data_IF_712945016946
#
_entry.id   IF_712945016946
#
_cell.length_a   1.000
_cell.length_b   1.000
_cell.length_c   1.000
_cell.angle_alpha   90.00
_cell.angle_beta   90.00
_cell.angle_gamma   90.00
#
_symmetry.space_group_name_H-M   'P 1'
#
loop_
_entity.id
_entity.type
_entity.pdbx_description
1 polymer ?
#
# COMPACT_ATOMS: atom_id res chain seq x y z
N UNK A 1 -7.66 35.78 -19.72
CA UNK A 1 -7.49 34.60 -20.95
C UNK A 1 -8.43 33.51 -20.86
N UNK A 2 -9.49 33.41 -21.09
CA UNK A 2 -9.98 32.12 -20.97
C UNK A 2 -10.13 31.25 -21.87
N UNK A 3 -9.26 30.16 -22.43
CA UNK A 3 -9.48 29.36 -23.44
C UNK A 3 -10.79 28.29 -22.83
N UNK A 4 -11.86 29.10 -23.69
CA UNK A 4 -12.91 28.01 -23.87
C UNK A 4 -12.21 26.37 -24.72
N UNK A 5 -12.09 25.58 -23.87
CA UNK A 5 -12.09 23.93 -24.93
C UNK A 5 -13.42 24.03 -25.21
N UNK A 6 -13.23 23.66 -26.60
CA UNK A 6 -14.50 23.20 -26.75
C UNK A 6 -15.71 22.63 -26.40
N UNK A 7 -17.02 22.77 -26.27
CA UNK A 7 -17.90 22.06 -25.51
C UNK A 7 -18.05 20.25 -26.32
N UNK A 8 -17.71 20.53 -27.38
CA UNK A 8 -17.57 18.52 -28.16
C UNK A 8 -16.06 18.00 -27.16
N UNK A 9 -15.56 18.39 -26.96
CA UNK A 9 -13.93 18.00 -26.22
C UNK A 9 -14.36 17.30 -25.10
N UNK A 10 -15.33 18.19 -24.31
CA UNK A 10 -15.51 18.15 -22.80
C UNK A 10 -16.35 17.37 -22.36
N UNK A 11 -17.37 17.10 -23.50
CA UNK A 11 -18.51 15.73 -23.59
C UNK A 11 -17.79 14.13 -23.76
N UNK A 12 -16.73 14.44 -24.35
CA UNK A 12 -15.85 13.35 -25.09
C UNK A 12 -15.10 13.33 -23.61
N UNK A 13 -13.96 14.05 -22.93
CA UNK A 13 -13.96 14.02 -22.08
C UNK A 13 -14.22 13.48 -20.72
N UNK A 14 -15.85 13.75 -20.56
CA UNK A 14 -16.80 13.23 -19.55
C UNK A 14 -16.60 11.82 -19.25
N UNK A 15 -17.24 11.35 -20.68
CA UNK A 15 -17.41 10.09 -21.48
C UNK A 15 -16.35 9.23 -21.21
N UNK A 16 -15.00 9.79 -21.60
CA UNK A 16 -13.96 8.96 -21.22
C UNK A 16 -13.56 8.43 -19.59
N UNK A 17 -13.90 9.74 -18.93
CA UNK A 17 -13.55 9.52 -17.29
C UNK A 17 -14.68 8.53 -16.71
N UNK A 18 -16.20 8.29 -17.24
CA UNK A 18 -16.97 7.41 -16.83
C UNK A 18 -16.83 6.32 -17.46
N UNK A 19 -16.32 5.85 -18.20
CA UNK A 19 -15.44 4.57 -18.64
C UNK A 19 -14.35 4.25 -18.09
N UNK A 20 -13.37 5.05 -17.95
CA UNK A 20 -12.38 4.35 -17.36
C UNK A 20 -12.68 4.30 -15.69
N UNK A 21 -13.74 5.12 -15.14
CA UNK A 21 -13.97 4.88 -13.93
C UNK A 21 -14.72 3.67 -13.43
N UNK A 22 -15.88 3.00 -14.43
CA UNK A 22 -16.64 2.15 -14.79
C UNK A 22 -15.81 0.89 -14.59
N UNK A 23 -14.94 0.65 -16.09
CA UNK A 23 -14.53 -0.43 -16.24
C UNK A 23 -13.43 -0.56 -15.65
N UNK A 24 -12.64 0.16 -15.09
CA UNK A 24 -11.18 0.23 -14.72
C UNK A 24 -10.71 0.34 -13.21
N UNK A 25 -10.97 1.71 -12.69
CA UNK A 25 -10.59 2.34 -11.46
C UNK A 25 -11.67 1.67 -10.39
N UNK A 26 -13.23 1.33 -10.54
CA UNK A 26 -13.47 0.69 -9.78
C UNK A 26 -13.28 -0.60 -9.42
N UNK A 27 -12.79 -1.63 -10.20
CA UNK A 27 -12.43 -2.81 -10.21
C UNK A 27 -11.28 -2.98 -9.44
N UNK A 28 -10.62 -2.40 -10.04
CA UNK A 28 -8.92 -2.04 -9.51
C UNK A 28 -8.63 -1.88 -8.18
N UNK A 29 -9.86 -0.85 -7.63
CA UNK A 29 -9.72 -0.17 -6.43
C UNK A 29 -9.90 -1.54 -5.57
N UNK A 30 -11.31 -1.92 -5.98
CA UNK A 30 -11.62 -3.72 -5.18
C UNK A 30 -10.26 -4.67 -5.06
N UNK A 31 -9.98 -4.74 -6.04
CA UNK A 31 -9.21 -6.02 -6.43
C UNK A 31 -7.53 -5.72 -5.46
N UNK A 32 -7.61 -4.40 -5.63
CA UNK A 32 -5.71 -3.80 -4.39
C UNK A 32 -6.60 -3.67 -2.90
N UNK A 33 -7.90 -3.24 -2.58
CA UNK A 33 -7.71 -3.38 -1.05
C UNK A 33 -8.10 -5.08 -0.89
N UNK A 34 -9.00 -5.81 -1.59
CA UNK A 34 -8.59 -7.46 -1.34
C UNK A 34 -7.47 -7.82 -1.56
N UNK A 35 -6.27 -7.70 -2.19
CA UNK A 35 -4.76 -7.87 -1.83
C UNK A 35 -4.13 -6.95 -0.56
N UNK A 36 -4.20 -6.12 -0.67
CA UNK A 36 -3.89 -5.64 0.85
C UNK A 36 -4.49 -6.08 2.11
N UNK A 37 -5.52 -6.18 2.15
CA UNK A 37 -6.24 -7.29 3.64
C UNK A 37 -5.30 -7.94 3.53
N UNK A 38 -5.35 -9.20 2.58
CA UNK A 38 -4.85 -10.50 2.50
C UNK A 38 -3.25 -9.88 2.93
N UNK A 39 -2.56 -9.33 2.00
CA UNK A 39 -0.85 -8.79 2.51
C UNK A 39 -1.05 -8.68 4.24
N UNK A 40 -1.91 -7.73 4.58
CA UNK A 40 -2.05 -7.44 5.90
C UNK A 40 -2.43 -8.55 7.13
N UNK A 41 -2.94 -9.54 6.74
CA UNK A 41 -3.58 -10.80 7.36
C UNK A 41 -1.84 -11.39 7.18
N UNK A 42 -1.45 -11.76 6.31
CA UNK A 42 -0.33 -12.56 5.92
C UNK A 42 1.21 -11.57 6.85
N UNK A 43 1.26 -10.49 6.90
CA UNK A 43 2.44 -9.75 7.85
C UNK A 43 1.81 -9.95 8.97
N UNK A 44 0.90 -9.95 9.68
CA UNK A 44 0.63 -10.34 10.98
C UNK A 44 0.60 -11.58 11.36
N UNK A 45 0.00 -12.69 10.79
CA UNK A 45 0.43 -13.76 10.74
C UNK A 45 1.87 -13.97 10.92
N UNK A 46 2.54 -13.44 9.92
CA UNK A 46 4.69 -13.39 10.18
C UNK A 46 5.37 -13.12 11.36
N UNK A 47 4.80 -11.77 11.36
CA UNK A 47 4.76 -11.12 13.66
C UNK A 47 4.39 -12.27 14.27
N UNK A 48 3.34 -12.69 14.18
CA UNK A 48 2.84 -13.48 15.41
C UNK A 48 3.89 -14.60 15.73
N UNK A 49 4.20 -15.64 14.62
CA UNK A 49 4.88 -16.49 13.79
C UNK A 49 6.67 -15.70 14.87
N UNK A 50 6.94 -14.93 14.43
CA UNK A 50 8.54 -14.04 15.17
C UNK A 50 8.67 -14.33 16.51
N UNK A 51 7.24 -13.81 16.88
CA UNK A 51 7.32 -13.51 18.02
C UNK A 51 6.92 -14.93 19.27
N UNK A 52 6.44 -15.96 18.31
CA UNK A 52 6.01 -16.91 19.03
C UNK A 52 7.66 -17.77 19.04
N UNK A 53 8.00 -17.72 18.07
CA UNK A 53 9.60 -18.45 17.53
C UNK A 53 10.87 -18.63 18.69
N UNK A 54 10.16 -16.69 18.60
CA UNK A 54 11.26 -16.25 19.78
C UNK A 54 11.28 -16.73 21.24
N UNK A 55 9.75 -16.73 21.26
CA UNK A 55 9.53 -17.04 22.49
C UNK A 55 9.54 -18.59 22.78
N UNK A 56 9.12 -19.44 22.07
CA UNK A 56 9.77 -20.74 21.97
C UNK A 56 11.15 -20.89 22.38
N UNK A 57 12.22 -20.20 21.66
CA UNK A 57 13.58 -20.20 21.79
C UNK A 57 14.21 -19.88 23.02
N UNK A 58 13.61 -18.61 23.67
CA UNK A 58 13.93 -18.66 24.77
C UNK A 58 13.35 -19.64 25.77
N UNK A 59 12.05 -20.06 25.93
CA UNK A 59 11.65 -20.82 27.14
C UNK A 59 12.22 -22.31 26.56
N UNK A 60 12.56 -22.39 25.60
CA UNK A 60 13.56 -24.01 25.09
C UNK A 60 15.15 -23.70 25.90
N UNK A 61 15.52 -22.28 25.90
CA UNK A 61 16.68 -22.21 26.47
C UNK A 61 16.69 -21.92 28.00
N UNK A 62 16.18 -21.47 28.59
CA UNK A 62 15.78 -21.57 29.80
C UNK A 62 15.50 -22.82 30.58
N UNK A 63 14.30 -23.58 29.63
CA UNK A 63 14.24 -25.12 30.27
C UNK A 63 15.67 -26.03 30.03
N UNK A 64 16.83 -26.15 29.53
CA UNK A 64 17.69 -27.07 28.98
C UNK A 64 18.74 -26.08 30.34
N UNK A 65 18.73 -25.54 30.18
CA UNK A 65 19.53 -24.41 31.91
C UNK A 65 19.04 -24.93 33.02
N UNK A 66 17.86 -25.19 33.42
CA UNK A 66 17.50 -25.81 34.47
C UNK A 66 17.80 -27.01 34.31
N UNK A 67 17.39 -27.99 33.71
CA UNK A 67 17.29 -29.31 33.64
C UNK A 67 18.67 -29.78 33.63
N UNK A 68 20.27 -28.95 32.73
CA UNK A 68 21.24 -29.22 33.35
C UNK A 68 21.87 -28.56 35.04
N UNK A 69 20.74 -27.80 35.02
CA UNK A 69 21.29 -27.57 36.89
C UNK A 69 20.77 -28.39 37.36
N UNK A 70 19.30 -28.66 37.48
CA UNK A 70 19.43 -30.04 38.45
C UNK A 70 19.98 -31.67 38.09
N UNK A 71 20.54 -31.56 37.10
CA UNK A 71 21.52 -32.37 37.10
C UNK A 71 22.61 -32.44 37.96
N UNK A 72 23.79 -31.17 38.01
CA UNK A 72 24.84 -30.77 38.22
C UNK A 72 24.26 -30.40 40.19
N UNK A 73 23.66 -31.12 41.01
CA UNK A 73 23.67 -30.69 42.42
C UNK A 73 24.58 -30.39 42.94
N UNK A 74 25.24 -28.70 42.74
CA UNK A 74 26.31 -28.44 43.62
C UNK A 74 26.98 -27.40 43.45
N UNK A 75 26.34 -26.61 42.23
CA UNK A 75 26.99 -25.55 41.53
C UNK A 75 26.30 -24.26 41.12
N UNK A 76 25.79 -23.40 42.11
CA UNK A 76 24.98 -22.47 41.23
C UNK A 76 25.70 -21.07 40.96
N UNK A 77 26.78 -21.35 40.95
CA UNK A 77 27.77 -20.38 39.75
C UNK A 77 27.53 -21.14 38.38
N UNK A 78 27.66 -21.98 38.00
CA UNK A 78 27.61 -22.67 36.44
C UNK A 78 25.85 -22.11 36.04
N UNK A 79 25.34 -22.19 36.86
CA UNK A 79 23.77 -22.06 36.13
C UNK A 79 23.80 -20.44 35.84
N UNK A 80 24.48 -19.82 36.55
CA UNK A 80 24.60 -18.10 36.22
C UNK A 80 25.55 -17.95 35.26
N UNK A 81 26.30 -18.30 35.27
CA UNK A 81 26.93 -18.64 34.11
C UNK A 81 26.60 -18.83 32.79
N UNK A 82 25.90 -20.07 32.78
CA UNK A 82 25.03 -20.64 31.68
C UNK A 82 23.85 -19.43 31.37
N UNK A 83 23.15 -19.50 32.44
CA UNK A 83 21.87 -18.12 32.39
C UNK A 83 22.53 -16.86 31.31
N UNK A 84 24.02 -16.50 31.46
CA UNK A 84 24.40 -15.30 30.78
C UNK A 84 24.98 -15.27 29.44
N UNK A 85 25.74 -16.56 29.44
CA UNK A 85 25.68 -17.02 28.13
C UNK A 85 24.98 -17.37 26.89
N UNK A 86 23.77 -18.02 27.76
CA UNK A 86 22.21 -18.55 26.73
C UNK A 86 21.87 -16.98 26.16
N UNK A 87 21.65 -16.34 27.14
CA UNK A 87 21.53 -14.94 27.11
C UNK A 87 22.53 -13.95 25.68
N UNK A 88 23.29 -13.84 25.96
CA UNK A 88 23.92 -13.10 24.54
C UNK A 88 24.42 -14.15 23.38
N UNK A 89 24.45 -15.50 23.75
CA UNK A 89 24.16 -16.28 22.37
C UNK A 89 22.70 -15.93 21.87
N UNK A 90 22.07 -15.81 22.34
CA UNK A 90 20.48 -15.58 22.01
C UNK A 90 20.57 -14.18 20.89
N UNK A 91 21.65 -13.21 21.82
CA UNK A 91 21.27 -11.62 21.32
C UNK A 91 22.30 -11.52 20.06
N UNK A 92 23.24 -12.67 20.04
CA UNK A 92 24.48 -12.87 18.57
C UNK A 92 23.59 -13.41 17.24
N UNK A 93 22.57 -14.91 17.84
CA UNK A 93 21.98 -15.24 17.03
C UNK A 93 20.78 -14.60 16.22
N UNK A 94 20.34 -13.22 17.32
CA UNK A 94 19.08 -12.72 16.74
C UNK A 94 19.16 -11.98 15.17
N UNK A 95 20.83 -11.74 14.74
CA UNK A 95 21.56 -10.99 13.69
C UNK A 95 21.48 -11.74 12.54
N UNK A 96 21.90 -12.89 12.69
CA UNK A 96 22.34 -13.81 11.77
C UNK A 96 21.16 -14.84 10.99
N UNK A 97 20.05 -15.06 12.13
CA UNK A 97 19.03 -15.92 11.46
C UNK A 97 17.49 -14.60 11.15
N UNK A 98 17.48 -13.34 10.60
CA UNK A 98 16.77 -12.68 10.28
C UNK A 98 16.31 -13.73 8.86
N UNK A 99 15.90 -14.31 8.78
CA UNK A 99 15.47 -15.08 7.52
C UNK A 99 15.30 -13.80 6.06
N UNK A 100 15.85 -13.66 5.38
CA UNK A 100 15.72 -12.88 4.56
C UNK A 100 14.15 -12.61 3.83
N UNK A 101 13.45 -11.54 4.23
CA UNK A 101 12.43 -10.94 3.52
C UNK A 101 11.65 -11.33 2.39
N UNK A 102 11.41 -12.64 2.35
CA UNK A 102 10.90 -13.41 1.23
C UNK A 102 9.54 -12.31 0.70
N UNK A 103 9.10 -11.89 -0.04
CA UNK A 103 8.29 -10.60 -0.41
C UNK A 103 7.03 -11.69 -0.46
N UNK A 104 6.21 -11.43 -0.13
CA UNK A 104 4.52 -12.04 -0.60
C UNK A 104 4.63 -12.33 -2.10
N UNK A 105 3.64 -13.15 -2.67
CA UNK A 105 3.41 -13.84 -3.60
C UNK A 105 2.45 -12.01 -4.37
N UNK A 106 1.37 -11.96 -2.50
CA UNK A 106 0.62 -10.81 -3.29
C UNK A 106 1.02 -9.53 -3.39
N UNK A 107 2.23 -8.99 -2.65
CA UNK A 107 2.80 -7.90 -2.90
C UNK A 107 3.07 -7.60 -4.56
N UNK A 108 4.18 -8.49 -4.64
CA UNK A 108 3.84 -8.46 -6.24
C UNK A 108 2.97 -8.37 -7.07
N UNK A 109 2.10 -8.86 -6.68
CA UNK A 109 0.29 -8.68 -7.73
C UNK A 109 -0.24 -7.24 -7.43
N UNK A 110 -0.13 -7.06 -5.80
CA UNK A 110 -0.74 -5.83 -5.75
C UNK A 110 0.41 -4.62 -6.48
N UNK A 111 1.69 -4.67 -6.53
CA UNK A 111 2.16 -3.30 -7.67
C UNK A 111 2.08 -3.76 -8.44
N UNK A 112 1.97 -5.12 -9.51
CA UNK A 112 1.80 -5.07 -10.94
C UNK A 112 0.16 -4.68 -11.03
N UNK A 113 -0.85 -4.80 -10.10
CA UNK A 113 -2.14 -4.17 -10.24
C UNK A 113 -1.93 -2.25 -9.87
N UNK A 114 -1.52 -1.75 -9.46
CA UNK A 114 -0.75 -0.36 -9.03
C UNK A 114 -0.36 -0.11 -10.73
N UNK A 115 1.04 -0.11 -10.92
CA UNK A 115 1.04 0.03 -12.29
C UNK A 115 0.69 -0.10 -13.49
N UNK A 116 -0.43 -0.91 -14.08
CA UNK A 116 -1.21 -1.31 -14.86
C UNK A 116 -2.74 0.17 -14.58
N UNK A 117 -2.60 0.58 -13.44
CA UNK A 117 -3.89 1.26 -13.08
C UNK A 117 -3.45 2.99 -13.74
N UNK A 118 -1.64 3.00 -13.07
CA UNK A 118 -1.46 4.16 -13.69
C UNK A 118 -1.31 4.21 -15.08
N UNK A 119 -0.80 3.07 -15.94
CA UNK A 119 -0.42 3.49 -17.21
C UNK A 119 -2.20 3.59 -17.67
N UNK A 120 -2.89 2.73 -17.38
CA UNK A 120 -4.40 3.31 -17.68
C UNK A 120 -4.86 4.55 -17.74
N UNK A 121 -4.30 5.26 -16.22
CA UNK A 121 -5.19 6.85 -16.64
C UNK A 121 -4.36 7.62 -17.00
N UNK A 122 -3.12 7.42 -17.22
CA UNK A 122 -2.00 8.36 -18.20
C UNK A 122 -2.51 7.86 -19.69
N UNK A 123 -2.68 6.37 -20.32
CA UNK A 123 -2.79 6.48 -21.28
C UNK A 123 -4.50 7.18 -21.48
N UNK A 124 -5.36 6.99 -20.89
CA UNK A 124 -6.65 8.04 -20.67
C UNK A 124 -6.72 9.61 -21.02
N UNK A 125 -5.64 9.89 -20.02
CA UNK A 125 -5.55 11.66 -19.56
C UNK A 125 -4.18 11.88 -20.97
N UNK A 126 -3.67 11.22 -21.40
CA UNK A 126 -2.87 11.72 -22.95
C UNK A 126 -3.84 11.67 -24.22
N UNK A 127 -4.64 10.28 -24.22
CA UNK A 127 -6.00 10.24 -25.23
C UNK A 127 -6.75 11.55 -25.32
N UNK A 128 -6.91 12.19 -24.43
CA UNK A 128 -8.52 13.28 -24.61
C UNK A 128 -7.59 14.37 -24.01
N UNK A 129 -6.24 14.69 -23.81
CA UNK A 129 -5.00 16.02 -23.39
C UNK A 129 -5.90 16.58 -22.44
N UNK A 130 -6.34 15.68 -21.17
CA UNK A 130 -6.78 15.96 -20.04
C UNK A 130 -7.71 15.74 -19.31
N UNK A 131 -8.31 15.32 -18.44
CA UNK A 131 -9.38 14.83 -18.10
C UNK A 131 -9.52 14.80 -16.47
N UNK A 132 -8.76 14.90 -15.44
CA UNK A 132 -9.12 15.24 -14.39
C UNK A 132 -9.40 16.60 -13.62
N UNK A 133 -8.63 17.53 -14.22
CA UNK A 133 -8.08 19.25 -13.85
C UNK A 133 -9.44 19.59 -14.63
N UNK A 134 -9.63 19.29 -15.76
CA UNK A 134 -10.86 20.17 -16.50
C UNK A 134 -11.85 19.74 -16.12
N UNK A 135 -12.35 18.32 -15.80
CA UNK A 135 -13.81 18.22 -14.93
C UNK A 135 -13.97 18.79 -13.54
N UNK A 136 -12.73 18.51 -12.74
CA UNK A 136 -12.84 19.46 -11.65
C UNK A 136 -12.94 21.00 -11.50
N UNK A 137 -13.06 21.31 -12.81
CA UNK A 137 -13.33 22.88 -12.89
C UNK A 137 -14.39 23.02 -13.03
N UNK A 138 -15.28 22.65 -14.49
CA UNK A 138 -16.42 22.52 -14.89
C UNK A 138 -18.06 21.92 -13.78
N UNK A 139 -16.88 21.20 -13.08
CA UNK A 139 -18.30 20.94 -12.06
C UNK A 139 -17.95 21.97 -10.42
N UNK A 140 -16.83 22.64 -10.45
CA UNK A 140 -16.44 23.56 -8.90
C UNK A 140 -16.19 23.01 -8.43
N UNK A 141 -15.92 21.39 -8.37
CA UNK A 141 -15.67 20.46 -7.44
C UNK A 141 -14.01 21.02 -6.81
N UNK A 142 -13.04 20.97 -7.61
CA UNK A 142 -11.41 21.86 -7.17
C UNK A 142 -11.44 21.73 -5.56
N UNK A 143 -11.93 22.94 -5.24
CA UNK A 143 -11.96 23.21 -4.06
C UNK A 143 -12.25 21.73 -2.96
N UNK A 144 -12.93 21.71 -2.88
CA UNK A 144 -13.24 20.15 -2.56
C UNK A 144 -12.14 18.93 -2.97
N UNK A 145 -12.26 19.02 -3.71
CA UNK A 145 -10.74 17.51 -4.16
C UNK A 145 -9.09 18.21 -3.20
N UNK A 146 -9.36 19.66 -3.08
CA UNK A 146 -7.81 19.73 -2.56
C UNK A 146 -8.18 19.96 -0.80
N UNK A 147 -9.50 19.97 -0.64
CA UNK A 147 -9.35 19.89 0.91
C UNK A 147 -9.66 18.65 1.17
N UNK A 148 -10.02 17.47 0.53
CA UNK A 148 -9.65 16.01 0.54
C UNK A 148 -8.12 15.81 0.23
N UNK A 149 -7.73 16.61 0.13
CA UNK A 149 -5.97 16.23 -0.24
C UNK A 149 -5.56 16.12 -1.41
N UNK A 150 -6.23 16.47 -2.58
CA UNK A 150 -5.19 16.83 -4.26
C UNK A 150 -4.53 17.41 -3.42
N UNK A 151 -2.83 17.20 -4.18
CA UNK A 151 -2.07 18.32 -4.55
C UNK A 151 -1.65 17.79 -5.70
N UNK A 152 -2.02 17.48 -6.68
CA UNK A 152 -1.16 16.69 -8.09
C UNK A 152 -1.48 18.12 -8.76
N UNK A 153 0.02 18.36 -9.42
CA UNK A 153 -0.32 19.54 -11.00
C UNK A 153 -1.07 19.50 -11.68
N UNK A 154 -1.45 20.96 -11.98
CA UNK A 154 -2.78 20.80 -12.72
C UNK A 154 -2.42 20.40 -13.98
N UNK A 155 -1.46 20.14 -14.37
CA UNK A 155 -0.53 20.33 -15.72
C UNK A 155 -1.22 18.64 -16.13
N UNK A 156 -0.69 18.19 -17.70
CA UNK A 156 -0.91 16.87 -17.84
C UNK A 156 -0.45 15.64 -16.56
N UNK A 157 -1.44 15.15 -16.45
CA UNK A 157 -1.24 13.93 -15.65
C UNK A 157 -0.11 13.25 -15.82
N UNK A 158 0.74 12.94 -15.46
CA UNK A 158 1.95 11.81 -15.86
C UNK A 158 2.36 10.74 -15.19
N UNK A 159 3.06 9.87 -15.64
CA UNK A 159 3.24 8.30 -14.66
C UNK A 159 3.98 8.66 -13.15
N UNK A 160 4.90 10.19 -13.24
CA UNK A 160 5.39 10.08 -12.11
C UNK A 160 4.72 10.81 -10.89
N UNK A 161 3.59 11.80 -11.44
CA UNK A 161 2.89 12.42 -10.73
C UNK A 161 1.93 11.19 -9.99
N UNK A 162 1.53 10.05 -10.42
CA UNK A 162 0.49 8.90 -10.06
C UNK A 162 1.94 8.15 -9.08
N UNK A 163 3.06 8.43 -8.76
CA UNK A 163 3.98 7.65 -8.16
C UNK A 163 3.46 8.05 -6.80
N UNK A 164 3.89 7.32 -5.61
CA UNK A 164 3.32 6.82 -4.11
C UNK A 164 2.52 7.24 -3.70
N UNK A 165 1.68 8.35 -3.28
CA UNK A 165 0.39 8.74 -2.29
C UNK A 165 -0.26 9.73 -4.03
N UNK A 166 0.31 9.57 -5.56
CA UNK A 166 -0.35 10.81 -6.09
C UNK A 166 -1.60 9.74 -7.18
N UNK A 167 -1.25 8.12 -7.32
CA UNK A 167 -2.80 7.20 -7.63
C UNK A 167 -3.66 7.34 -7.07
N UNK A 168 -3.15 7.10 -5.29
CA UNK A 168 -4.75 7.28 -4.14
C UNK A 168 -5.42 9.22 -4.32
N UNK A 169 -4.59 10.02 -4.71
CA UNK A 169 -5.38 11.49 -4.77
C UNK A 169 -5.79 11.16 -6.03
N UNK A 170 -5.25 11.26 -7.05
CA UNK A 170 -6.40 10.72 -8.17
C UNK A 170 -7.38 10.13 -8.18
N UNK A 171 -7.60 8.80 -7.78
CA UNK A 171 -8.30 7.93 -7.47
C UNK A 171 -9.73 8.38 -6.89
N UNK A 172 -9.14 9.40 -5.39
CA UNK A 172 -10.27 10.12 -4.48
C UNK A 172 -11.18 11.47 -5.19
N UNK A 173 -10.18 12.14 -5.84
CA UNK A 173 -10.97 13.22 -6.76
C UNK A 173 -12.00 12.56 -8.06
N UNK A 174 -11.22 11.45 -8.64
CA UNK A 174 -12.57 11.20 -9.52
C UNK A 174 -12.95 9.91 -8.92
N UNK A 175 -13.35 9.77 -7.57
CA UNK A 175 -13.99 9.34 -6.84
C UNK A 175 -15.28 10.31 -6.70
N UNK A 176 -14.76 11.56 -6.40
CA UNK A 176 -15.31 12.89 -5.91
C UNK A 176 -16.15 13.44 -7.19
N UNK A 177 -15.88 13.23 -8.59
CA UNK A 177 -16.21 13.16 -9.90
C UNK A 177 -17.65 12.84 -10.34
N UNK A 178 -17.27 11.18 -9.88
CA UNK A 178 -18.02 10.33 -10.35
C UNK A 178 -19.34 10.38 -8.89
N UNK A 179 -19.41 10.66 -7.91
CA UNK A 179 -20.33 11.00 -6.84
C UNK A 179 -21.20 12.18 -7.27
N UNK A 180 -20.35 13.06 -8.10
CA UNK A 180 -21.46 14.15 -8.51
C UNK A 180 -21.51 14.58 -9.75
N UNK A 181 -21.95 13.17 -10.81
CA UNK A 181 -21.81 12.78 -11.87
C UNK A 181 -22.62 13.72 -12.60
N UNK A 182 -23.93 14.11 -12.02
CA UNK A 182 -25.31 14.99 -12.17
C UNK A 182 -24.18 16.20 -12.58
N UNK A 183 -23.18 16.70 -12.21
CA UNK A 183 -22.71 18.07 -13.06
C UNK A 183 -21.70 17.47 -14.24
N UNK A 184 -21.60 16.30 -14.68
CA UNK A 184 -20.96 16.48 -15.48
C UNK A 184 -21.35 16.82 -17.09
N UNK A 185 -20.91 17.35 -18.30
CA UNK A 185 -21.85 17.52 -19.09
C UNK A 185 -22.03 15.95 -19.71
N UNK A 186 -23.49 16.29 -20.47
CA UNK A 186 -24.22 15.00 -20.68
C UNK A 186 -23.52 14.41 -22.29
#
# INVERSE_FOLDING_TARGET
MSQTVPQNDLTTTAHAARNLYDHHLKAGCKQMLALNTLLLKAERKQRLRQILYRLAWIGGLSSLVVIVSYLVTGVNMLTAIGLLVAYFVGLLLHQKFSPGIVLPKEEKELYQLNDRLRHQIVAVEEQVGGLLFPLLDITGLEKEARHRGLKLDKETIDIYQLDGNGLYQYLDAMNLLMENRERLPA
#
